data_IF_153553553794
#
_entry.id   IF_153553553794
#
_cell.length_a   1.000
_cell.length_b   1.000
_cell.length_c   1.000
_cell.angle_alpha   90.00
_cell.angle_beta   90.00
_cell.angle_gamma   90.00
#
_symmetry.space_group_name_H-M   'P 1'
#
loop_
_entity.id
_entity.type
_entity.pdbx_description
1 polymer ?
#
# COMPACT_ATOMS: atom_id res chain seq x y z
N UNK A 1 12.96 66.95 35.42
CA UNK A 1 11.75 66.84 35.93
C UNK A 1 11.52 66.39 34.37
N UNK A 2 10.97 64.62 33.88
CA UNK A 2 10.71 63.72 34.66
C UNK A 2 10.83 62.53 33.41
N UNK A 3 11.55 61.52 34.17
CA UNK A 3 11.21 59.51 33.51
C UNK A 3 10.29 59.90 32.75
N UNK A 4 10.19 58.60 31.91
CA UNK A 4 9.23 57.66 31.68
C UNK A 4 9.77 56.39 31.24
N UNK A 5 9.79 55.23 31.99
CA UNK A 5 9.63 53.92 31.88
C UNK A 5 8.70 53.40 30.84
N UNK A 6 8.60 52.31 29.56
CA UNK A 6 7.76 51.88 29.32
C UNK A 6 8.24 50.37 28.91
N UNK A 7 7.51 49.81 30.27
CA UNK A 7 7.75 48.13 29.75
C UNK A 7 6.68 47.90 28.55
N UNK A 8 7.72 47.09 27.64
CA UNK A 8 6.84 46.11 26.52
C UNK A 8 6.78 44.19 26.82
N UNK A 9 5.84 44.37 27.79
CA UNK A 9 5.71 42.46 28.04
C UNK A 9 5.96 41.43 26.88
N UNK A 10 6.53 40.40 27.25
CA UNK A 10 6.79 39.43 27.08
C UNK A 10 5.17 39.02 26.57
N UNK A 11 4.73 38.29 25.18
CA UNK A 11 3.40 37.53 24.40
C UNK A 11 4.06 36.52 24.61
N UNK A 12 3.51 35.68 25.76
CA UNK A 12 3.84 34.05 26.14
C UNK A 12 3.03 33.58 24.88
N UNK A 13 3.28 32.88 23.52
CA UNK A 13 2.29 32.38 22.39
C UNK A 13 2.43 31.08 23.20
N UNK A 14 1.43 30.83 24.09
CA UNK A 14 0.87 28.93 24.32
C UNK A 14 0.45 28.44 22.79
N UNK A 15 1.38 27.82 22.43
CA UNK A 15 0.68 27.28 21.39
C UNK A 15 0.33 25.72 22.04
N UNK A 16 -1.00 25.66 22.47
CA UNK A 16 -1.67 24.45 22.81
C UNK A 16 -1.47 23.33 22.18
N UNK A 17 -0.57 21.94 23.01
CA UNK A 17 -0.53 21.16 21.73
C UNK A 17 -2.15 20.25 21.40
N UNK A 18 -2.02 19.86 20.20
CA UNK A 18 -3.30 19.10 20.00
C UNK A 18 -3.17 17.97 20.14
N UNK A 19 -3.86 17.26 20.91
CA UNK A 19 -3.61 15.88 21.66
C UNK A 19 -4.29 15.19 20.23
N UNK A 20 -3.48 13.88 19.67
CA UNK A 20 -3.94 13.40 18.58
C UNK A 20 -5.14 12.60 19.06
N UNK A 21 -6.12 12.63 18.93
CA UNK A 21 -7.60 12.14 19.10
C UNK A 21 -7.12 10.51 18.64
N UNK A 22 -7.42 9.55 18.97
CA UNK A 22 -7.91 7.88 18.17
C UNK A 22 -9.18 7.92 18.20
N UNK A 23 -9.36 7.16 17.19
CA UNK A 23 -10.54 6.99 16.55
C UNK A 23 -10.56 5.08 16.33
N UNK A 24 -10.94 4.22 16.41
CA UNK A 24 -11.38 3.04 15.40
C UNK A 24 -12.42 2.58 15.08
N UNK A 25 -13.03 2.45 14.39
CA UNK A 25 -14.16 1.63 13.74
C UNK A 25 -13.75 0.17 14.20
N UNK A 26 -14.57 -0.52 14.85
CA UNK A 26 -15.19 -1.73 15.47
C UNK A 26 -15.89 -2.51 15.13
N UNK A 27 -16.89 -1.92 14.30
CA UNK A 27 -18.19 -2.62 13.90
C UNK A 27 -18.99 -1.80 13.28
N UNK A 28 -20.01 -2.31 12.34
CA UNK A 28 -21.55 -1.88 11.87
C UNK A 28 -22.69 -2.47 12.02
N UNK A 29 -23.29 -1.93 13.11
CA UNK A 29 -24.51 -2.75 13.19
C UNK A 29 -25.68 -2.30 12.76
N UNK A 30 -26.48 -2.48 12.22
CA UNK A 30 -27.67 -1.80 11.74
C UNK A 30 -27.49 -0.69 11.01
N UNK A 31 -26.67 -0.34 10.45
CA UNK A 31 -26.75 0.99 9.51
C UNK A 31 -25.89 1.80 10.87
N UNK A 32 -25.49 1.74 11.80
CA UNK A 32 -24.63 2.36 12.68
C UNK A 32 -23.19 2.16 12.91
N UNK A 33 -22.57 3.08 13.23
CA UNK A 33 -20.74 2.93 13.08
C UNK A 33 -20.64 2.11 14.92
N UNK A 34 -19.86 1.49 15.38
CA UNK A 34 -19.81 0.94 16.70
C UNK A 34 -18.07 1.55 16.57
N UNK A 35 -17.62 2.48 17.33
CA UNK A 35 -16.62 3.49 17.19
C UNK A 35 -15.86 3.18 18.36
N UNK A 36 -14.62 2.47 18.78
CA UNK A 36 -14.24 2.82 19.61
C UNK A 36 -12.58 4.43 20.09
N UNK A 37 -12.89 5.41 20.38
CA UNK A 37 -12.43 6.34 21.43
C UNK A 37 -11.62 6.30 22.20
N UNK A 38 -10.10 6.56 21.60
CA UNK A 38 -9.15 6.39 22.87
C UNK A 38 -8.71 5.43 24.30
N UNK A 39 -8.71 4.38 22.68
CA UNK A 39 -8.99 3.28 23.70
C UNK A 39 -10.72 2.32 24.69
N UNK A 40 -11.29 3.60 24.64
CA UNK A 40 -12.28 3.42 25.35
C UNK A 40 -13.65 2.14 24.84
N UNK A 41 -14.74 1.99 25.76
CA UNK A 41 -15.81 1.10 25.12
C UNK A 41 -16.19 1.56 23.68
N UNK A 42 -16.52 0.22 23.23
CA UNK A 42 -16.95 0.64 21.80
C UNK A 42 -18.31 0.92 21.64
N UNK A 43 -18.74 2.55 21.02
CA UNK A 43 -19.82 3.04 21.33
C UNK A 43 -20.65 2.95 20.17
N UNK A 44 -21.82 2.61 19.88
CA UNK A 44 -22.71 3.01 18.50
C UNK A 44 -23.22 4.03 18.29
N UNK A 45 -23.08 4.92 17.07
CA UNK A 45 -23.46 5.52 16.82
C UNK A 45 -24.07 5.66 15.49
N UNK A 46 -25.51 6.41 15.25
CA UNK A 46 -25.85 6.51 13.72
C UNK A 46 -25.50 7.75 13.53
N UNK A 47 -26.17 7.56 12.03
CA UNK A 47 -25.81 9.29 11.47
C UNK A 47 -26.19 10.15 11.78
N UNK A 48 -25.21 11.50 11.94
CA UNK A 48 -26.34 12.55 12.58
C UNK A 48 -25.55 12.74 14.32
N UNK A 49 -24.81 11.77 15.10
CA UNK A 49 -24.81 11.31 15.96
C UNK A 49 -23.13 11.39 16.49
N UNK A 50 -23.11 12.05 17.54
CA UNK A 50 -21.52 12.70 17.70
C UNK A 50 -21.21 12.11 19.48
N UNK A 51 -20.11 11.92 19.27
CA UNK A 51 -19.72 11.07 21.00
C UNK A 51 -18.11 11.78 20.84
N UNK A 52 -17.82 12.04 22.07
CA UNK A 52 -16.36 12.41 22.42
C UNK A 52 -15.85 13.29 21.06
N UNK A 53 -16.24 14.52 20.25
CA UNK A 53 -15.94 15.11 19.26
C UNK A 53 -15.80 14.35 17.97
N UNK A 54 -16.23 13.29 17.94
CA UNK A 54 -16.56 12.46 16.97
C UNK A 54 -17.88 12.28 16.18
N UNK A 55 -18.60 13.05 15.29
CA UNK A 55 -19.78 12.80 14.30
C UNK A 55 -19.76 11.88 13.09
N UNK A 56 -20.65 11.08 13.20
CA UNK A 56 -20.92 10.27 12.08
C UNK A 56 -21.47 10.77 10.91
N UNK A 57 -20.88 11.02 9.89
CA UNK A 57 -21.49 11.76 8.91
C UNK A 57 -22.30 10.66 7.99
N UNK A 58 -21.53 9.52 7.58
CA UNK A 58 -22.07 8.25 7.06
C UNK A 58 -21.81 7.32 7.53
N UNK A 59 -22.58 6.09 7.06
CA UNK A 59 -22.27 4.64 7.23
C UNK A 59 -22.20 3.75 5.56
N UNK A 60 -21.09 3.31 5.34
CA UNK A 60 -21.45 2.25 4.37
C UNK A 60 -20.78 0.94 4.91
N UNK A 61 -20.93 0.00 3.63
CA UNK A 61 -20.41 -1.38 3.82
C UNK A 61 -19.04 -1.15 4.35
N UNK A 62 -18.55 -1.58 5.68
CA UNK A 62 -16.92 -1.87 6.32
C UNK A 62 -15.99 -0.29 6.47
N UNK A 63 -17.21 0.68 6.22
CA UNK A 63 -16.84 2.14 6.46
C UNK A 63 -17.81 3.16 7.06
N UNK A 64 -16.95 4.02 7.91
CA UNK A 64 -17.94 5.14 8.27
C UNK A 64 -17.24 6.28 8.10
N UNK A 65 -18.04 7.78 7.49
CA UNK A 65 -17.61 8.23 7.52
C UNK A 65 -17.72 9.51 8.65
N UNK A 66 -16.77 10.31 9.28
CA UNK A 66 -16.80 11.04 10.75
C UNK A 66 -15.70 12.36 10.49
N UNK A 67 -16.64 12.99 11.39
CA UNK A 67 -16.09 14.12 11.25
C UNK A 67 -14.90 14.20 12.54
N UNK A 68 -13.88 14.72 12.88
CA UNK A 68 -13.53 14.83 13.86
C UNK A 68 -12.76 16.05 13.76
N UNK A 69 -12.80 17.37 15.05
CA UNK A 69 -12.25 18.41 15.22
C UNK A 69 -12.17 19.42 14.00
N UNK A 70 -13.92 19.21 13.13
CA UNK A 70 -13.59 19.76 11.93
C UNK A 70 -13.55 19.34 10.82
N UNK A 71 -12.66 17.98 10.89
CA UNK A 71 -12.21 17.53 9.82
C UNK A 71 -12.93 16.31 9.37
N UNK A 72 -13.23 15.76 8.30
CA UNK A 72 -13.77 14.88 7.33
C UNK A 72 -12.49 13.76 7.55
N UNK A 73 -13.25 12.49 8.44
CA UNK A 73 -12.19 11.24 7.72
C UNK A 73 -12.73 9.69 8.12
N UNK A 74 -12.31 9.37 6.82
CA UNK A 74 -13.23 7.88 7.08
C UNK A 74 -12.07 7.16 7.64
N UNK A 75 -12.95 6.41 8.83
CA UNK A 75 -12.95 4.87 9.18
C UNK A 75 -12.87 3.63 8.46
N UNK A 76 -12.00 2.85 8.49
CA UNK A 76 -12.68 1.22 7.97
C UNK A 76 -12.32 0.57 9.16
N UNK A 77 -13.20 -0.59 8.52
CA UNK A 77 -13.21 -1.34 9.87
C UNK A 77 -12.37 -2.37 9.28
N UNK A 78 -11.65 -2.58 10.85
CA UNK A 78 -9.87 -2.60 11.43
C UNK A 78 -9.11 -2.14 11.02
N UNK A 79 -8.84 -1.36 10.38
CA UNK A 79 -8.00 0.13 10.08
C UNK A 79 -8.35 1.43 10.90
N UNK A 80 -6.75 1.60 11.20
CA UNK A 80 -7.05 3.30 12.03
C UNK A 80 -7.58 4.12 11.44
N UNK A 81 -7.56 5.36 11.79
CA UNK A 81 -8.26 6.20 11.06
C UNK A 81 -7.53 6.76 9.87
N UNK A 82 -7.77 6.87 8.55
CA UNK A 82 -7.29 6.74 7.49
C UNK A 82 -7.71 8.72 6.99
N UNK A 83 -7.06 9.23 7.25
CA UNK A 83 -7.45 10.66 6.76
C UNK A 83 -7.97 10.45 5.19
N UNK A 84 -9.02 11.35 5.46
CA UNK A 84 -9.51 10.86 3.48
C UNK A 84 -8.81 12.51 3.08
N UNK A 85 -8.41 13.03 1.83
CA UNK A 85 -7.39 14.22 1.58
C UNK A 85 -8.88 14.79 0.74
N UNK A 86 -9.10 16.48 1.18
CA UNK A 86 -8.91 16.97 0.20
C UNK A 86 -7.73 17.15 -0.91
N UNK A 87 -7.56 17.61 -1.94
CA UNK A 87 -6.74 17.97 -2.85
C UNK A 87 -5.57 18.57 -2.39
N UNK A 88 -4.60 17.93 -3.35
CA UNK A 88 -2.86 18.53 -3.67
C UNK A 88 -2.23 19.40 -2.63
N UNK A 89 -1.29 18.20 -2.61
CA UNK A 89 -0.05 18.80 -1.55
C UNK A 89 0.36 17.85 -0.21
N UNK A 90 1.69 17.25 -0.31
CA UNK A 90 2.38 16.91 0.76
C UNK A 90 1.89 15.98 1.66
N UNK A 91 1.40 14.42 0.89
CA UNK A 91 1.35 13.24 1.62
C UNK A 91 1.45 12.45 1.11
N UNK A 92 2.45 12.55 0.08
CA UNK A 92 2.82 11.15 -0.80
C UNK A 92 3.90 9.99 -0.40
N UNK A 93 4.77 10.42 -0.03
CA UNK A 93 5.85 9.60 0.17
C UNK A 93 6.21 8.47 1.09
N UNK A 94 4.94 7.72 1.62
CA UNK A 94 4.48 6.65 2.64
C UNK A 94 4.30 5.56 2.01
N UNK A 95 3.41 6.24 1.42
CA UNK A 95 2.28 4.91 0.34
C UNK A 95 2.99 4.49 -0.39
N UNK A 96 3.61 5.31 -1.47
CA UNK A 96 3.86 4.97 -2.44
C UNK A 96 5.77 3.82 -2.59
N UNK A 97 5.74 3.80 -1.15
CA UNK A 97 7.17 3.57 -0.65
C UNK A 97 6.95 1.74 0.03
N UNK A 98 5.66 1.46 0.17
CA UNK A 98 5.12 0.88 1.24
C UNK A 98 4.21 -0.54 0.43
N UNK A 99 4.41 -1.80 0.21
CA UNK A 99 3.93 -2.52 -0.32
C UNK A 99 3.05 -4.05 1.12
N UNK A 100 1.58 -3.85 1.55
CA UNK A 100 1.51 -5.64 2.26
C UNK A 100 0.70 -6.09 1.10
N UNK A 101 1.33 -7.32 1.62
CA UNK A 101 0.58 -8.64 0.71
C UNK A 101 0.44 -9.70 2.07
N UNK A 102 -1.17 -10.32 2.15
CA UNK A 102 -0.95 -11.49 2.80
C UNK A 102 -0.60 -12.92 1.92
N UNK A 103 -0.52 -13.68 2.49
CA UNK A 103 -0.44 -14.68 2.23
C UNK A 103 -1.91 -15.58 1.50
N UNK A 104 -1.98 -16.21 0.29
CA UNK A 104 -3.29 -17.10 0.09
C UNK A 104 -3.29 -18.59 0.90
N UNK A 105 -4.51 -18.81 1.05
CA UNK A 105 -4.56 -20.32 1.68
C UNK A 105 -3.47 -21.55 1.87
N UNK A 106 -2.87 -21.27 0.39
CA UNK A 106 -1.80 -22.48 -0.05
C UNK A 106 -0.48 -22.01 0.47
N UNK A 107 -0.53 -20.68 1.08
CA UNK A 107 1.22 -19.94 1.75
C UNK A 107 1.43 -18.84 0.98
N UNK A 108 0.99 -19.04 -0.76
CA UNK A 108 1.80 -18.21 -1.47
C UNK A 108 0.76 -16.95 -1.24
N UNK A 109 2.61 -15.83 -1.53
CA UNK A 109 2.09 -14.08 -1.75
C UNK A 109 1.76 -14.10 -3.25
N UNK A 110 0.38 -13.68 -3.35
CA UNK A 110 -0.46 -13.64 -4.65
C UNK A 110 -0.98 -12.12 -4.72
N UNK A 111 -0.66 -11.42 -5.49
CA UNK A 111 -0.85 -9.86 -6.00
C UNK A 111 -0.99 -9.52 -7.11
N UNK A 112 -1.67 -8.74 -7.17
CA UNK A 112 -2.03 -7.95 -8.62
C UNK A 112 -0.86 -7.13 -9.21
N UNK A 113 -0.95 -7.01 -10.21
CA UNK A 113 0.57 -5.66 -10.22
C UNK A 113 0.37 -5.19 -11.92
N UNK A 114 1.10 -4.36 -12.41
CA UNK A 114 1.39 -4.01 -13.66
C UNK A 114 2.90 -4.44 -13.98
N UNK A 115 2.58 -4.59 -15.24
CA UNK A 115 4.26 -4.83 -16.24
C UNK A 115 3.82 -3.83 -17.30
N UNK A 116 4.41 -2.88 -17.79
CA UNK A 116 4.51 -1.75 -18.63
C UNK A 116 3.25 -1.19 -18.68
N UNK A 117 2.50 -1.06 -17.72
CA UNK A 117 1.15 -0.43 -17.45
C UNK A 117 -0.01 -1.82 -17.94
N UNK A 118 0.22 -2.78 -18.00
CA UNK A 118 -0.70 -4.25 -18.20
C UNK A 118 -0.74 -4.91 -17.24
N UNK A 119 -1.84 -4.90 -16.87
CA UNK A 119 -2.06 -6.27 -15.44
C UNK A 119 -1.90 -7.90 -15.79
N UNK A 120 -0.85 -7.95 -14.47
CA UNK A 120 -0.66 -9.38 -14.30
C UNK A 120 -0.82 -9.71 -12.75
N UNK A 121 -0.60 -10.92 -13.21
CA UNK A 121 -1.15 -11.69 -11.43
C UNK A 121 0.35 -12.06 -11.05
N UNK A 122 0.62 -11.77 -10.34
CA UNK A 122 2.38 -12.11 -9.66
C UNK A 122 2.41 -12.80 -8.25
N UNK A 123 3.09 -13.89 -8.39
CA UNK A 123 3.52 -14.69 -7.05
C UNK A 123 4.70 -14.32 -6.51
N UNK A 124 4.99 -14.07 -5.60
CA UNK A 124 6.45 -13.88 -4.58
C UNK A 124 7.32 -14.67 -4.96
N UNK A 125 8.15 -15.11 -5.44
CA UNK A 125 9.50 -16.06 -5.70
C UNK A 125 10.72 -15.30 -4.85
N UNK A 126 11.32 -15.53 -3.95
CA UNK A 126 12.73 -15.00 -3.44
C UNK A 126 13.78 -16.24 -4.17
N UNK A 127 13.36 -17.16 -4.25
CA UNK A 127 14.23 -17.87 -5.08
C UNK A 127 14.46 -17.85 -6.77
N UNK A 128 13.75 -17.34 -7.35
CA UNK A 128 13.76 -16.74 -8.77
C UNK A 128 14.98 -15.37 -8.38
N UNK A 129 16.18 -15.61 -9.43
CA UNK A 129 16.92 -14.04 -9.54
C UNK A 129 16.24 -12.98 -10.32
N UNK A 130 15.26 -13.24 -11.10
CA UNK A 130 14.66 -12.48 -11.70
C UNK A 130 12.93 -12.44 -12.37
N UNK A 131 12.27 -11.08 -12.34
CA UNK A 131 10.91 -11.65 -12.81
C UNK A 131 10.66 -12.43 -13.69
N UNK A 132 9.89 -13.23 -13.71
CA UNK A 132 10.23 -14.39 -14.85
C UNK A 132 8.55 -14.52 -15.32
N UNK A 133 8.59 -14.98 -16.79
CA UNK A 133 6.61 -14.91 -17.48
C UNK A 133 7.24 -16.11 -18.51
N UNK A 134 5.87 -16.20 -18.86
CA UNK A 134 5.71 -17.77 -19.60
C UNK A 134 5.74 -16.91 -21.08
N UNK A 135 5.69 -17.17 -22.14
CA UNK A 135 5.58 -16.80 -23.24
C UNK A 135 4.18 -16.22 -23.78
N UNK A 136 3.10 -17.36 -23.21
CA UNK A 136 1.70 -17.21 -23.08
C UNK A 136 0.96 -15.68 -22.32
N UNK A 137 2.10 -15.85 -21.23
CA UNK A 137 1.71 -14.13 -20.45
C UNK A 137 2.28 -13.06 -21.09
N UNK A 138 3.66 -13.25 -21.26
CA UNK A 138 4.16 -11.80 -22.66
C UNK A 138 3.19 -11.74 -23.69
N UNK A 139 3.23 -13.12 -24.35
CA UNK A 139 2.20 -12.48 -25.78
C UNK A 139 0.55 -11.52 -25.43
N UNK A 140 -0.35 -12.27 -23.56
CA UNK A 140 -1.03 -11.71 -23.41
C UNK A 140 -1.60 -9.97 -23.02
N UNK A 141 0.73 -9.45 -22.79
CA UNK A 141 0.38 -8.52 -22.17
C UNK A 141 1.23 -7.82 -23.39
N UNK A 142 1.26 -8.13 -24.71
CA UNK A 142 1.72 -7.72 -25.86
C UNK A 142 3.34 -7.16 -25.77
N UNK A 143 4.12 -7.78 -24.51
CA UNK A 143 5.30 -7.66 -24.81
C UNK A 143 6.10 -8.07 -25.47
N UNK A 144 7.41 -7.35 -26.31
CA UNK A 144 8.18 -7.26 -27.72
C UNK A 144 9.12 -8.29 -26.87
N UNK A 145 8.87 -9.11 -26.26
CA UNK A 145 10.02 -10.18 -25.60
C UNK A 145 11.31 -10.75 -26.79
N UNK A 146 10.70 -11.11 -27.99
CA UNK A 146 11.76 -12.37 -28.91
C UNK A 146 13.08 -11.06 -29.77
N UNK A 147 12.79 -9.61 -29.10
CA UNK A 147 14.43 -8.79 -29.59
C UNK A 147 14.82 -8.53 -28.28
N UNK A 148 14.50 -9.52 -27.20
CA UNK A 148 15.21 -9.26 -26.03
C UNK A 148 16.80 -10.74 -26.27
N UNK A 149 17.57 -10.53 -25.46
CA UNK A 149 18.60 -11.15 -25.11
C UNK A 149 18.25 -12.62 -25.62
N UNK A 150 18.94 -14.06 -25.98
CA UNK A 150 18.18 -15.05 -26.24
C UNK A 150 19.44 -15.92 -25.56
N UNK A 151 18.95 -16.45 -24.21
CA UNK A 151 19.67 -17.04 -22.49
C UNK A 151 19.22 -18.94 -22.78
N UNK A 152 20.45 -19.24 -22.35
CA UNK A 152 19.99 -20.63 -21.98
C UNK A 152 19.68 -20.77 -20.29
N UNK A 153 18.37 -21.34 -20.57
CA UNK A 153 17.58 -21.35 -18.86
C UNK A 153 17.98 -23.02 -18.44
N UNK A 154 18.44 -23.46 -17.56
CA UNK A 154 18.14 -24.30 -16.82
C UNK A 154 16.62 -24.88 -16.29
N UNK A 155 15.95 -25.86 -16.24
CA UNK A 155 14.37 -25.60 -15.85
C UNK A 155 14.58 -27.70 -15.29
N UNK A 156 13.81 -27.71 -14.77
CA UNK A 156 13.68 -28.71 -14.04
C UNK A 156 13.44 -30.23 -14.88
N UNK A 157 13.22 -30.03 -16.20
CA UNK A 157 12.81 -30.84 -17.73
C UNK A 157 14.22 -30.52 -18.40
N UNK A 158 15.06 -29.86 -18.25
CA UNK A 158 16.23 -29.41 -19.04
C UNK A 158 16.57 -28.37 -19.26
N UNK A 159 17.29 -28.60 -19.79
CA UNK A 159 17.80 -26.40 -20.58
C UNK A 159 17.16 -26.55 -22.20
N UNK A 160 16.35 -24.79 -21.66
CA UNK A 160 15.30 -24.28 -22.78
C UNK A 160 15.82 -23.08 -23.08
N UNK A 161 15.63 -23.05 -24.39
CA UNK A 161 15.67 -21.10 -24.58
C UNK A 161 15.05 -20.29 -23.99
N UNK A 162 15.26 -19.19 -23.22
CA UNK A 162 14.44 -18.28 -22.82
C UNK A 162 14.90 -16.68 -23.52
N UNK A 163 14.29 -15.68 -23.03
CA UNK A 163 14.66 -14.62 -23.31
C UNK A 163 14.39 -13.25 -22.52
N UNK A 164 15.71 -13.10 -21.92
CA UNK A 164 16.00 -11.86 -21.23
C UNK A 164 15.77 -10.79 -21.80
N UNK A 165 14.57 -9.42 -21.36
CA UNK A 165 14.29 -8.67 -21.44
C UNK A 165 14.76 -7.34 -20.32
N UNK A 166 14.70 -6.15 -20.70
CA UNK A 166 14.23 -5.10 -19.56
C UNK A 166 12.92 -4.74 -19.74
N UNK A 167 12.09 -4.99 -18.55
CA UNK A 167 10.76 -4.06 -18.31
C UNK A 167 10.98 -2.53 -17.89
N UNK A 168 10.34 -1.61 -18.63
CA UNK A 168 10.27 -0.39 -18.52
C UNK A 168 9.72 0.25 -17.59
N UNK A 169 8.67 -1.14 -16.87
CA UNK A 169 8.29 -0.85 -15.44
C UNK A 169 7.24 -1.94 -14.76
N UNK A 170 7.75 -2.16 -13.08
CA UNK A 170 6.75 -2.73 -12.86
C UNK A 170 6.24 -2.57 -11.33
N UNK A 171 5.12 -2.73 -11.20
CA UNK A 171 4.01 -1.59 -10.20
C UNK A 171 3.03 -2.71 -9.57
N UNK A 172 3.44 -2.08 -8.10
CA UNK A 172 2.71 -3.35 -7.18
C UNK A 172 2.01 -2.39 -6.20
N UNK A 173 0.68 -2.29 -6.17
CA UNK A 173 -0.19 -1.37 -5.69
C UNK A 173 0.33 0.07 -6.02
N UNK A 174 1.07 0.97 -5.17
CA UNK A 174 1.36 2.19 -5.35
C UNK A 174 2.50 2.45 -6.01
N UNK A 175 3.61 1.25 -5.54
CA UNK A 175 4.90 1.21 -5.77
C UNK A 175 5.03 0.90 -7.17
N UNK A 176 6.00 1.74 -8.39
CA UNK A 176 6.20 1.37 -9.42
C UNK A 176 7.91 1.37 -9.31
N UNK A 177 8.43 0.65 -9.99
CA UNK A 177 9.80 -0.22 -10.23
C UNK A 177 10.44 -0.29 -11.30
N UNK A 178 11.32 1.15 -12.07
CA UNK A 178 11.61 1.07 -13.07
C UNK A 178 12.68 -0.02 -13.37
N UNK A 179 13.24 -0.23 -15.43
CA UNK A 179 14.45 -0.83 -15.13
C UNK A 179 14.78 -2.26 -14.76
N UNK A 180 13.71 -3.08 -14.71
CA UNK A 180 13.26 -4.42 -14.10
C UNK A 180 13.87 -5.51 -15.45
N UNK A 181 15.20 -6.20 -14.95
CA UNK A 181 15.39 -7.25 -15.78
C UNK A 181 14.54 -8.96 -15.65
N UNK A 182 13.54 -9.50 -17.09
CA UNK A 182 12.95 -10.48 -16.46
C UNK A 182 13.43 -11.08 -17.75
N UNK A 183 12.72 -12.43 -17.37
CA UNK A 183 12.75 -13.60 -18.55
C UNK A 183 11.62 -14.18 -18.94
N UNK A 184 11.35 -14.26 -20.00
CA UNK A 184 10.91 -14.98 -21.08
C UNK A 184 10.90 -16.34 -21.21
N UNK A 185 10.22 -17.75 -21.08
CA UNK A 185 9.95 -18.47 -21.12
C UNK A 185 9.20 -19.42 -21.74
N UNK A 186 9.49 -19.87 -22.45
CA UNK A 186 8.57 -21.47 -22.88
C UNK A 186 7.63 -22.38 -21.91
N UNK A 187 8.61 -22.37 -21.20
CA UNK A 187 7.68 -23.03 -20.17
C UNK A 187 6.80 -23.03 -19.27
N UNK A 188 5.32 -23.86 -19.37
CA UNK A 188 4.41 -23.11 -18.91
C UNK A 188 4.43 -22.99 -17.45
N UNK A 189 3.83 -21.66 -16.87
CA UNK A 189 3.95 -20.97 -16.09
C UNK A 189 2.27 -20.99 -15.58
N UNK A 190 2.08 -20.98 -14.22
CA UNK A 190 0.17 -20.74 -14.07
C UNK A 190 0.72 -18.92 -13.85
N UNK A 191 1.61 -18.57 -13.27
CA UNK A 191 1.85 -17.27 -12.91
C UNK A 191 2.90 -16.79 -13.09
N UNK A 192 3.05 -15.56 -13.09
CA UNK A 192 4.33 -14.51 -13.48
C UNK A 192 4.97 -14.46 -11.91
N UNK A 193 6.19 -15.05 -12.04
CA UNK A 193 7.28 -14.78 -10.79
C UNK A 193 8.01 -13.68 -10.50
N UNK A 194 7.54 -13.13 -9.37
CA UNK A 194 8.06 -11.84 -8.93
C UNK A 194 9.41 -12.16 -8.16
N UNK A 195 10.76 -11.88 -8.75
CA UNK A 195 11.95 -12.55 -8.69
C UNK A 195 13.12 -11.62 -8.07
N UNK A 196 14.19 -11.69 -7.86
CA UNK A 196 15.36 -10.49 -7.22
C UNK A 196 15.68 -9.47 -8.11
N UNK A 197 15.57 -9.33 -9.14
CA UNK A 197 15.32 -8.52 -10.09
C UNK A 197 14.58 -6.97 -9.75
N UNK A 198 13.34 -7.36 -9.22
CA UNK A 198 12.44 -6.82 -8.43
C UNK A 198 12.51 -6.74 -6.77
N UNK A 199 12.82 -7.41 -6.05
CA UNK A 199 12.55 -7.53 -4.53
C UNK A 199 13.50 -7.24 -3.60
N UNK A 200 14.75 -6.79 -4.68
CA UNK A 200 15.85 -6.04 -4.08
C UNK A 200 15.95 -4.89 -4.07
N UNK A 201 15.26 -4.19 -4.61
CA UNK A 201 14.62 -3.00 -4.56
C UNK A 201 14.29 -2.32 -3.16
N UNK A 202 13.62 -3.53 -2.37
CA UNK A 202 13.27 -3.28 -1.28
C UNK A 202 13.88 -3.90 0.17
N UNK A 203 13.29 -3.83 1.28
CA UNK A 203 13.27 -4.51 2.57
C UNK A 203 12.43 -5.38 3.05
N UNK A 204 12.38 -6.42 3.25
CA UNK A 204 11.73 -7.27 2.70
C UNK A 204 11.37 -7.90 4.54
N UNK A 205 10.07 -7.65 5.40
CA UNK A 205 10.23 -8.15 6.37
C UNK A 205 8.51 -9.31 6.25
N UNK A 206 8.70 -10.68 6.87
CA UNK A 206 7.79 -11.40 6.65
C UNK A 206 7.48 -11.39 8.49
N UNK A 207 5.81 -11.72 8.65
CA UNK A 207 5.32 -11.74 10.23
C UNK A 207 4.09 -12.92 9.75
N UNK A 208 3.89 -14.15 10.53
CA UNK A 208 3.99 -15.15 10.10
C UNK A 208 3.03 -15.25 8.08
N UNK A 209 1.25 -14.90 7.94
CA UNK A 209 0.93 -14.57 6.64
C UNK A 209 1.03 -13.14 5.92
N UNK A 210 1.68 -12.12 6.56
CA UNK A 210 1.92 -11.34 6.17
C UNK A 210 3.51 -10.37 5.30
N UNK A 211 3.52 -10.31 4.21
CA UNK A 211 4.74 -9.87 4.01
C UNK A 211 4.39 -8.10 3.86
N UNK A 212 5.66 -7.12 3.82
CA UNK A 212 5.80 -6.38 4.23
C UNK A 212 7.40 -5.57 3.64
N UNK A 213 6.69 -5.27 1.71
CA UNK A 213 8.06 -4.54 1.20
C UNK A 213 8.06 -3.06 1.32
N UNK A 214 9.41 -2.61 1.99
CA UNK A 214 9.61 -1.78 1.72
C UNK A 214 10.80 -1.10 1.41
N UNK A 215 10.43 0.43 0.26
CA UNK A 215 11.30 0.64 -0.84
C UNK A 215 12.53 1.13 0.13
N UNK A 216 14.16 0.88 -0.76
CA UNK A 216 15.17 0.92 0.20
C UNK A 216 15.75 2.73 -0.48
N UNK A 217 15.21 2.90 -1.70
CA UNK A 217 15.29 4.30 -2.37
C UNK A 217 14.94 4.36 -3.58
#
# INVERSE_FOLDING_TARGET
MPSRLVLLLCALALTGAAQAQTVVLSGILGGKALLVVDGGPPKSLAVGQSHQGVKVVGVQAGQALVEIGGARQTLRLGEGPVSAPPAEGEGETRDQRRIVLHAGSNGHFRTPGQINGRTVNFIVDTGASVVSLSVTDADAIGLPYKSGQTVQVGTANGATVGWRIMLSSVRLGSVDVHNVEALVTPAPMPYVLLGNSYLTRFQMTRTNDQMVLERRY
#
